data_IF_939775542360
#
_entry.id   IF_939775542360
#
_cell.length_a   1.000
_cell.length_b   1.000
_cell.length_c   1.000
_cell.angle_alpha   90.00
_cell.angle_beta   90.00
_cell.angle_gamma   90.00
#
_symmetry.space_group_name_H-M   'P 1'
#
loop_
_entity.id
_entity.type
_entity.pdbx_description
1 polymer ?
#
# COMPACT_ATOMS: atom_id res chain seq x y z
N UNK A 1 13.50 -35.78 2.67
CA UNK A 1 13.94 -34.56 4.34
C UNK A 1 13.96 -33.38 3.60
N UNK A 2 13.63 -32.33 4.07
CA UNK A 2 13.76 -30.90 3.78
C UNK A 2 14.87 -30.26 4.46
N UNK A 3 16.13 -30.34 3.88
CA UNK A 3 17.39 -29.75 5.02
C UNK A 3 17.10 -28.45 5.61
N UNK A 4 17.34 -27.99 6.91
CA UNK A 4 17.12 -27.07 7.80
C UNK A 4 17.76 -25.71 7.12
N UNK A 5 18.74 -25.82 5.93
CA UNK A 5 19.14 -24.49 5.48
C UNK A 5 17.87 -24.19 4.31
N UNK A 6 17.30 -25.25 3.81
CA UNK A 6 16.24 -25.09 2.78
C UNK A 6 14.90 -24.36 3.13
N UNK A 7 14.45 -24.68 4.92
CA UNK A 7 13.36 -23.87 5.90
C UNK A 7 13.98 -22.62 6.03
N UNK A 8 15.22 -22.46 6.42
CA UNK A 8 15.93 -21.27 6.56
C UNK A 8 15.68 -19.96 5.41
N UNK A 9 15.93 -20.37 4.21
CA UNK A 9 16.00 -19.77 3.27
C UNK A 9 14.71 -19.18 2.81
N UNK A 10 13.80 -20.57 3.02
CA UNK A 10 12.78 -20.23 2.46
C UNK A 10 11.76 -18.81 3.54
N UNK A 11 12.49 -19.39 4.91
CA UNK A 11 11.50 -18.25 6.03
C UNK A 11 12.36 -16.79 5.42
N UNK A 12 13.43 -16.65 5.17
CA UNK A 12 14.42 -15.45 5.02
C UNK A 12 13.67 -14.94 3.74
N UNK A 13 13.34 -15.46 3.00
CA UNK A 13 12.78 -15.12 1.63
C UNK A 13 11.60 -14.56 2.00
N UNK A 14 10.89 -14.89 2.46
CA UNK A 14 9.31 -14.32 2.80
C UNK A 14 9.08 -13.53 3.61
N UNK A 15 10.42 -13.28 5.06
CA UNK A 15 10.36 -12.05 5.67
C UNK A 15 11.10 -10.97 5.06
N UNK A 16 12.13 -11.15 4.09
CA UNK A 16 12.86 -9.98 3.17
C UNK A 16 11.23 -9.30 1.93
N UNK A 17 10.38 -9.78 1.39
CA UNK A 17 9.16 -9.90 0.87
C UNK A 17 8.63 -9.24 1.41
N UNK A 18 8.03 -9.77 2.88
CA UNK A 18 7.03 -9.02 3.76
C UNK A 18 7.47 -7.31 3.99
N UNK A 19 8.51 -7.49 4.42
CA UNK A 19 9.50 -6.20 4.86
C UNK A 19 9.47 -5.33 3.53
N UNK A 20 9.39 -5.95 2.55
CA UNK A 20 9.67 -5.05 0.89
C UNK A 20 8.32 -4.29 0.82
N UNK A 21 7.00 -5.20 0.96
CA UNK A 21 6.23 -4.64 0.72
C UNK A 21 5.20 -3.72 2.02
N UNK A 22 5.78 -4.34 3.52
CA UNK A 22 5.27 -3.23 4.35
C UNK A 22 6.15 -1.69 4.54
N UNK A 23 7.46 -1.95 4.39
CA UNK A 23 8.27 -0.85 5.02
C UNK A 23 8.19 0.38 4.05
N UNK A 24 7.69 0.24 2.82
CA UNK A 24 7.24 1.39 2.04
C UNK A 24 5.55 2.14 2.38
N UNK A 25 4.95 1.25 2.97
CA UNK A 25 3.14 1.57 3.00
C UNK A 25 3.32 2.33 4.20
N UNK A 26 3.99 1.83 5.26
CA UNK A 26 4.39 2.66 6.90
C UNK A 26 4.68 3.46 6.47
N UNK A 27 6.09 3.49 5.81
CA UNK A 27 7.14 4.95 5.87
C UNK A 27 6.55 6.41 5.17
N UNK A 28 5.59 5.42 3.85
CA UNK A 28 4.31 6.54 3.48
C UNK A 28 3.27 7.05 3.97
N UNK A 29 2.85 6.43 4.68
CA UNK A 29 1.81 6.60 5.25
C UNK A 29 2.31 7.81 6.36
N UNK A 30 3.01 6.89 7.00
CA UNK A 30 3.62 8.29 8.65
C UNK A 30 4.27 9.70 8.56
N UNK A 31 4.22 9.80 6.92
CA UNK A 31 5.14 10.99 6.12
C UNK A 31 4.12 11.72 5.62
N UNK A 32 2.66 10.90 5.22
CA UNK A 32 1.57 11.27 4.29
C UNK A 32 0.78 12.63 5.22
N UNK A 33 0.55 12.78 6.57
CA UNK A 33 0.60 13.70 7.11
C UNK A 33 1.25 15.29 6.62
N UNK A 34 2.27 15.10 7.68
CA UNK A 34 3.52 15.91 6.94
C UNK A 34 3.70 16.70 5.63
N UNK A 35 3.52 15.41 4.49
CA UNK A 35 3.33 15.96 3.03
C UNK A 35 2.40 16.55 2.40
N UNK A 36 0.93 16.37 3.47
CA UNK A 36 0.26 17.35 3.02
C UNK A 36 -0.58 18.27 3.15
N UNK A 37 0.03 18.41 4.47
CA UNK A 37 0.75 20.14 5.15
C UNK A 37 0.90 21.03 4.42
N UNK A 38 2.34 20.35 4.11
CA UNK A 38 3.37 20.83 3.45
C UNK A 38 2.42 21.33 2.21
N UNK A 39 1.80 20.63 1.24
CA UNK A 39 0.82 20.55 0.10
C UNK A 39 -0.12 21.94 0.40
N UNK A 40 -0.33 21.86 1.47
CA UNK A 40 -1.87 23.02 2.01
C UNK A 40 -0.84 24.31 1.55
N UNK A 41 0.43 24.60 2.13
CA UNK A 41 0.89 25.43 2.18
C UNK A 41 1.41 26.13 0.51
N UNK A 42 1.45 24.98 0.03
CA UNK A 42 1.84 25.36 -1.25
C UNK A 42 0.88 26.34 -2.85
N UNK A 43 1.62 26.39 -3.66
CA UNK A 43 0.59 27.43 -4.78
C UNK A 43 -0.58 26.77 -4.94
N UNK A 44 -1.37 27.39 -5.89
CA UNK A 44 -2.86 27.05 -5.95
C UNK A 44 -2.87 26.01 -6.91
N UNK A 45 -1.99 25.77 -7.75
CA UNK A 45 -1.64 24.37 -8.87
C UNK A 45 -1.47 23.38 -8.11
N UNK A 46 -0.51 23.26 -7.00
CA UNK A 46 0.16 22.19 -6.70
C UNK A 46 -0.66 21.45 -5.43
N UNK A 47 -1.89 22.66 -5.00
CA UNK A 47 -3.06 22.16 -4.54
C UNK A 47 -4.41 21.19 -5.16
N UNK A 48 -4.45 21.80 -6.45
CA UNK A 48 -5.52 21.00 -7.11
C UNK A 48 -5.12 20.13 -7.53
N UNK A 49 -3.86 19.90 -7.46
CA UNK A 49 -3.60 18.52 -8.63
C UNK A 49 -4.04 17.23 -7.61
N UNK A 50 -3.05 17.82 -6.32
CA UNK A 50 -2.82 16.62 -4.94
C UNK A 50 -4.61 16.36 -4.94
N UNK A 51 -5.44 17.59 -4.90
CA UNK A 51 -6.62 17.07 -4.46
C UNK A 51 -7.30 16.35 -5.60
N UNK A 52 -7.43 16.80 -6.33
CA UNK A 52 -7.75 15.95 -7.33
C UNK A 52 -7.04 14.42 -7.34
N UNK A 53 -5.68 13.95 -7.58
CA UNK A 53 -5.52 12.70 -7.86
C UNK A 53 -6.01 11.80 -6.13
N UNK A 54 -6.02 12.53 -5.23
CA UNK A 54 -6.47 11.60 -3.85
C UNK A 54 -7.94 12.12 -3.54
N UNK A 55 -8.94 12.68 -4.86
CA UNK A 55 -10.23 12.89 -4.68
C UNK A 55 -10.81 13.51 -2.90
N UNK A 56 -9.26 14.45 -2.50
CA UNK A 56 -10.22 14.85 -1.17
C UNK A 56 -10.94 16.45 -1.15
N UNK A 57 -11.56 16.80 -2.72
CA UNK A 57 -12.19 17.95 -2.99
C UNK A 57 -13.99 17.61 -2.34
N UNK A 58 -14.16 15.83 -2.14
CA UNK A 58 -15.21 15.51 -2.27
C UNK A 58 -14.96 14.75 -0.63
N UNK A 59 -16.26 15.42 0.51
CA UNK A 59 -16.20 14.86 1.57
C UNK A 59 -16.48 12.64 1.34
N UNK A 60 -15.64 11.89 1.42
CA UNK A 60 -15.66 10.54 1.00
C UNK A 60 -16.22 9.62 2.76
N UNK A 61 -17.57 8.98 2.47
CA UNK A 61 -17.74 8.39 3.35
C UNK A 61 -17.45 6.74 3.40
N UNK A 62 -16.94 6.10 3.57
CA UNK A 62 -16.89 4.52 3.52
C UNK A 62 -18.68 3.92 3.18
N UNK A 63 -19.06 3.10 2.40
CA UNK A 63 -20.08 2.46 2.71
C UNK A 63 -20.02 1.28 3.88
N UNK A 64 -21.43 1.29 4.05
CA UNK A 64 -21.15 0.20 5.21
C UNK A 64 -20.89 -1.15 4.79
N UNK A 65 -20.43 -1.61 3.93
CA UNK A 65 -20.10 -3.00 3.10
C UNK A 65 -18.60 -2.80 2.90
N UNK A 66 -18.04 -1.44 2.94
CA UNK A 66 -16.82 -1.30 2.87
C UNK A 66 -15.58 -2.20 4.00
N UNK A 67 -14.68 -2.50 3.47
CA UNK A 67 -13.98 -3.60 3.68
C UNK A 67 -12.47 -2.59 4.16
N UNK A 68 -11.68 -2.98 5.18
CA UNK A 68 -10.46 -2.20 5.43
C UNK A 68 -9.53 -3.32 4.46
N UNK A 69 -8.67 -2.95 3.46
CA UNK A 69 -7.96 -3.63 2.84
C UNK A 69 -6.71 -4.82 3.54
N UNK A 70 -6.91 -4.36 5.19
CA UNK A 70 -6.39 -5.37 5.64
C UNK A 70 -7.51 -6.65 6.22
N UNK A 71 -8.01 -6.72 5.90
CA UNK A 71 -9.25 -7.99 5.75
C UNK A 71 -9.68 -8.25 4.53
N UNK A 72 -9.14 -8.03 3.72
CA UNK A 72 -9.58 -8.23 2.23
C UNK A 72 -9.42 -9.46 2.14
N UNK A 73 -10.01 -10.94 1.91
CA UNK A 73 -9.74 -12.14 1.74
C UNK A 73 -8.22 -12.78 0.87
N UNK A 74 -7.09 -12.73 1.44
CA UNK A 74 -5.95 -12.75 0.52
C UNK A 74 -6.34 -14.41 0.29
N UNK A 75 -6.56 -14.79 -1.13
CA UNK A 75 -6.59 -15.67 -1.28
C UNK A 75 -5.27 -15.69 -2.32
N UNK A 76 -4.58 -17.03 -2.53
CA UNK A 76 -3.02 -16.83 -3.70
C UNK A 76 -4.28 -16.75 -4.80
N UNK A 77 -4.34 -15.34 -5.58
CA UNK A 77 -4.57 -14.22 -6.71
C UNK A 77 -3.48 -14.52 -7.38
N UNK A 78 -3.47 -15.20 -8.46
CA UNK A 78 -2.76 -15.40 -9.89
C UNK A 78 -2.34 -13.44 -9.73
N UNK A 79 -1.13 -13.25 -10.45
CA UNK A 79 -0.95 -12.03 -10.63
C UNK A 79 -1.33 -11.62 -12.21
N UNK A 80 -1.56 -10.16 -12.24
CA UNK A 80 -2.23 -10.15 -13.46
C UNK A 80 -1.60 -10.29 -14.45
N UNK A 81 -0.24 -10.43 -14.35
CA UNK A 81 0.73 -10.81 -15.61
C UNK A 81 0.66 -11.92 -16.13
N UNK A 82 0.69 -13.29 -14.77
CA UNK A 82 0.69 -14.39 -15.41
C UNK A 82 -0.96 -14.91 -15.86
N UNK A 83 -1.40 -14.04 -16.36
CA UNK A 83 -2.52 -14.31 -17.32
C UNK A 83 -2.22 -13.60 -18.85
N UNK A 84 -0.90 -13.17 -18.78
CA UNK A 84 -0.72 -12.45 -20.26
C UNK A 84 0.05 -13.64 -21.02
N UNK A 85 0.36 -14.93 -20.79
CA UNK A 85 0.66 -15.84 -21.97
C UNK A 85 -0.22 -16.36 -22.37
#
# INVERSE_FOLDING_TARGET
MASISRTAAKLFYYARNFARDRAPQSLFRDRLANRLEQARLSGKTVRERLNYYNKLEQPFVPSLDAMAVGKLPTASSMYYYDLKE
#
